data_IF_236562568367
#
_entry.id   IF_236562568367
#
_cell.length_a   1.000
_cell.length_b   1.000
_cell.length_c   1.000
_cell.angle_alpha   90.00
_cell.angle_beta   90.00
_cell.angle_gamma   90.00
#
_symmetry.space_group_name_H-M   'P 1'
#
loop_
_entity.id
_entity.type
_entity.pdbx_description
1 polymer ?
#
# COMPACT_ATOMS: atom_id res chain seq x y z
N UNK A 1 0.28 16.41 9.44
CA UNK A 1 1.70 15.55 9.91
C UNK A 1 1.53 13.99 8.95
N UNK A 2 2.67 13.94 8.01
CA UNK A 2 2.03 11.97 7.34
C UNK A 2 2.44 11.00 8.35
N UNK A 3 1.75 10.30 8.38
CA UNK A 3 1.86 9.02 9.40
C UNK A 3 2.93 7.76 8.80
N UNK A 4 3.69 7.72 9.05
CA UNK A 4 4.62 6.54 8.90
C UNK A 4 3.84 5.00 9.09
N UNK A 5 3.96 4.55 7.80
CA UNK A 5 2.99 3.19 8.47
C UNK A 5 4.42 1.96 7.95
N UNK A 6 4.70 0.61 8.62
CA UNK A 6 5.35 0.12 8.49
C UNK A 6 4.95 -0.91 7.10
N UNK A 7 6.12 -1.32 6.41
CA UNK A 7 5.61 -2.82 5.43
C UNK A 7 5.91 -4.00 5.34
N UNK A 8 5.54 -5.00 5.17
CA UNK A 8 5.69 -6.16 5.44
C UNK A 8 5.47 -6.97 4.14
N UNK A 9 6.93 -7.34 3.41
CA UNK A 9 6.69 -8.09 2.28
C UNK A 9 7.05 -9.35 2.38
N UNK A 10 6.89 -10.36 2.30
CA UNK A 10 7.76 -11.34 2.79
C UNK A 10 6.99 -12.65 1.57
N UNK A 11 8.51 -13.75 1.52
CA UNK A 11 7.90 -14.42 0.61
C UNK A 11 7.53 -15.92 1.02
N UNK A 12 7.34 -16.04 2.29
CA UNK A 12 7.86 -17.69 3.07
C UNK A 12 7.06 -17.19 4.47
N UNK A 13 6.24 -18.21 5.43
CA UNK A 13 5.14 -18.09 5.91
C UNK A 13 6.48 -17.73 7.44
N UNK A 14 7.40 -18.15 7.79
CA UNK A 14 8.29 -18.17 8.67
C UNK A 14 8.45 -16.77 8.50
N UNK A 15 9.34 -15.95 7.69
CA UNK A 15 9.69 -14.48 7.46
C UNK A 15 8.69 -13.42 8.09
N UNK A 16 7.08 -14.09 7.19
CA UNK A 16 6.26 -12.99 7.43
C UNK A 16 5.76 -12.85 9.27
N UNK A 17 5.73 -14.34 9.77
CA UNK A 17 5.68 -14.31 11.01
C UNK A 17 6.62 -13.62 11.86
N UNK A 18 7.83 -13.83 11.99
CA UNK A 18 8.68 -12.97 12.32
C UNK A 18 8.86 -11.56 11.99
N UNK A 19 8.53 -10.80 11.21
CA UNK A 19 7.98 -9.47 10.50
C UNK A 19 6.68 -9.02 12.05
N UNK A 20 5.65 -9.68 11.47
CA UNK A 20 4.64 -9.59 12.00
C UNK A 20 4.64 -9.19 13.61
N UNK A 21 5.64 -10.40 14.70
CA UNK A 21 5.95 -10.23 15.54
C UNK A 21 6.78 -9.06 15.86
N UNK A 22 8.04 -9.11 15.25
CA UNK A 22 8.87 -7.64 15.52
C UNK A 22 8.55 -6.30 15.41
N UNK A 23 7.69 -6.33 14.74
CA UNK A 23 6.23 -4.88 14.60
C UNK A 23 5.27 -4.77 15.67
N UNK A 24 4.93 -5.56 15.79
CA UNK A 24 3.64 -6.23 16.97
C UNK A 24 3.91 -5.02 18.22
N UNK A 25 5.29 -4.47 19.19
CA UNK A 25 5.30 -4.20 20.02
C UNK A 25 5.24 -2.39 19.88
N UNK A 26 5.34 -2.02 18.92
CA UNK A 26 5.16 -0.55 18.00
C UNK A 26 4.24 -0.25 17.34
N UNK A 27 3.91 -0.71 16.21
CA UNK A 27 2.73 -0.68 15.31
C UNK A 27 1.52 -0.67 15.22
N UNK A 28 0.59 -0.02 15.27
CA UNK A 28 -0.65 -0.06 15.10
C UNK A 28 -1.67 0.04 13.85
N UNK A 29 -0.80 0.84 12.45
CA UNK A 29 -1.11 0.37 11.24
C UNK A 29 0.15 -0.02 10.71
N UNK A 30 -0.19 -0.66 9.65
CA UNK A 30 0.92 -1.62 8.74
C UNK A 30 0.33 -1.81 7.67
N UNK A 31 0.95 -1.61 6.47
CA UNK A 31 0.79 -2.23 5.02
C UNK A 31 1.34 -3.39 4.76
N UNK A 32 0.72 -4.22 4.50
CA UNK A 32 1.02 -5.47 3.78
C UNK A 32 0.98 -5.83 2.28
N UNK A 33 1.86 -6.19 1.92
CA UNK A 33 2.21 -6.38 0.36
C UNK A 33 1.78 -7.87 0.05
N UNK A 34 0.75 -8.38 -0.74
CA UNK A 34 0.35 -9.05 -1.68
C UNK A 34 0.73 -9.03 -3.05
N UNK A 35 1.25 -9.98 -3.28
CA UNK A 35 1.71 -10.34 -4.53
C UNK A 35 1.91 -11.30 -5.30
N UNK A 36 1.46 -11.77 -6.62
CA UNK A 36 0.91 -12.74 -7.12
C UNK A 36 1.99 -13.74 -8.09
N UNK A 37 3.03 -12.67 -8.38
CA UNK A 37 4.26 -13.73 -9.22
C UNK A 37 3.67 -12.82 -10.76
N UNK A 38 2.76 -12.44 -11.08
CA UNK A 38 2.20 -12.33 -12.25
C UNK A 38 2.42 -10.83 -12.49
N UNK A 39 1.39 -9.77 -11.69
CA UNK A 39 1.39 -8.55 -11.77
C UNK A 39 2.59 -7.84 -11.31
N UNK A 40 3.45 -8.26 -10.23
CA UNK A 40 4.71 -7.76 -9.32
C UNK A 40 5.37 -9.43 -9.96
N UNK A 41 6.79 -9.36 -10.06
CA UNK A 41 7.76 -10.23 -10.44
C UNK A 41 8.11 -11.11 -9.22
N UNK A 42 7.44 -10.43 -8.02
CA UNK A 42 7.76 -11.13 -6.43
C UNK A 42 6.47 -11.95 -6.37
N UNK A 43 6.25 -13.29 -5.64
CA UNK A 43 5.04 -13.83 -5.09
C UNK A 43 5.68 -13.68 -3.78
N UNK A 44 4.89 -13.27 -2.98
CA UNK A 44 4.29 -12.94 -1.38
C UNK A 44 3.82 -14.47 -0.79
N UNK A 45 3.73 -14.62 0.51
CA UNK A 45 2.96 -15.55 0.60
C UNK A 45 1.12 -15.43 0.71
N UNK A 46 0.42 -16.42 0.66
CA UNK A 46 -0.74 -16.15 0.03
C UNK A 46 -1.58 -15.73 1.61
N UNK A 47 -2.57 -15.30 0.49
CA UNK A 47 -3.39 -14.52 1.22
C UNK A 47 -4.08 -15.55 2.53
N UNK A 48 -4.26 -16.91 2.19
CA UNK A 48 -4.61 -17.95 3.02
C UNK A 48 -3.66 -17.56 4.70
N UNK A 49 -2.63 -17.55 4.16
CA UNK A 49 -1.54 -17.88 5.32
C UNK A 49 -1.57 -16.42 5.93
N UNK A 50 -1.95 -15.51 5.45
CA UNK A 50 -1.73 -13.88 6.22
C UNK A 50 -2.82 -14.12 7.51
N UNK A 51 -2.31 -12.96 8.15
CA UNK A 51 -2.76 -13.04 9.44
C UNK A 51 -1.98 -11.54 10.50
N UNK A 52 -2.81 -10.93 11.34
CA UNK A 52 -2.17 -9.75 12.14
C UNK A 52 -2.80 -9.90 13.47
N UNK A 53 -2.12 -8.98 14.26
CA UNK A 53 -3.47 -8.26 15.54
C UNK A 53 -4.42 -8.05 15.09
N UNK A 54 -5.28 -8.42 16.54
CA UNK A 54 -6.35 -7.67 16.27
C UNK A 54 -6.52 -6.52 16.11
N UNK A 55 -5.72 -5.75 17.26
CA UNK A 55 -5.67 -4.50 17.35
C UNK A 55 -5.05 -3.69 16.23
N UNK A 56 -4.63 -3.83 15.13
CA UNK A 56 -3.97 -3.38 14.11
C UNK A 56 -4.84 -3.05 12.85
N UNK A 57 -4.87 -1.97 12.20
CA UNK A 57 -5.00 -0.91 10.98
C UNK A 57 -4.20 -1.78 10.17
N UNK A 58 -4.79 -2.28 9.15
CA UNK A 58 -3.83 -3.50 8.06
C UNK A 58 -4.76 -2.41 6.50
N UNK A 59 -3.17 -2.04 5.92
CA UNK A 59 -3.87 -1.91 4.45
C UNK A 59 -3.38 -3.26 3.84
N UNK A 60 -3.90 -3.79 3.04
CA UNK A 60 -3.18 -4.63 1.92
C UNK A 60 -3.55 -3.77 0.57
N UNK A 61 -1.86 -3.72 0.09
CA UNK A 61 -1.16 -3.43 -0.95
C UNK A 61 -1.01 -4.66 -2.07
N UNK A 62 -2.35 -5.11 -2.73
CA UNK A 62 -2.57 -6.30 -3.61
C UNK A 62 -1.87 -5.99 -5.12
N UNK A 63 -0.68 -6.41 -5.26
CA UNK A 63 -0.03 -6.42 -6.65
C UNK A 63 -0.65 -7.60 -7.09
N UNK A 64 -1.74 -7.86 -7.55
CA UNK A 64 -2.04 -9.16 -8.15
C UNK A 64 -2.63 -8.68 -9.80
N UNK A 65 -2.28 -9.14 -10.70
CA UNK A 65 -3.00 -9.49 -12.07
C UNK A 65 -4.66 -9.26 -12.10
N UNK A 66 -5.18 -10.30 -11.66
CA UNK A 66 -6.98 -10.31 -11.57
C UNK A 66 -7.40 -10.50 -9.88
N UNK A 67 -7.63 -8.99 -9.17
CA UNK A 67 -8.45 -8.41 -8.41
C UNK A 67 -9.58 -9.05 -7.90
N UNK A 68 -10.34 -9.26 -9.33
CA UNK A 68 -11.70 -9.96 -8.73
C UNK A 68 -11.61 -11.83 -7.42
N UNK A 69 -10.31 -12.24 -7.93
CA UNK A 69 -10.06 -13.49 -7.48
C UNK A 69 -9.70 -13.10 -5.57
N UNK A 70 -9.55 -12.18 -5.81
CA UNK A 70 -8.70 -12.22 -4.41
C UNK A 70 -10.02 -11.45 -3.69
N UNK A 71 -11.31 -11.18 -3.93
CA UNK A 71 -12.60 -10.08 -2.99
C UNK A 71 -13.24 -10.54 -1.89
N UNK A 72 -12.95 -12.18 -2.63
CA UNK A 72 -13.58 -12.84 -1.66
C UNK A 72 -13.31 -13.36 0.27
N UNK A 73 -12.05 -13.53 -0.32
CA UNK A 73 -10.98 -13.64 0.81
C UNK A 73 -10.46 -12.49 1.57
N UNK A 74 -10.46 -11.35 0.69
CA UNK A 74 -10.35 -10.48 1.59
C UNK A 74 -11.65 -9.47 2.26
N UNK A 75 -12.78 -10.06 1.60
CA UNK A 75 -14.48 -9.53 2.49
C UNK A 75 -13.92 -10.62 3.85
N UNK A 76 -13.77 -11.90 4.18
CA UNK A 76 -13.45 -12.63 4.86
C UNK A 76 -12.39 -12.41 5.75
N UNK A 77 -11.42 -12.12 5.41
CA UNK A 77 -10.38 -11.51 6.25
C UNK A 77 -10.46 -10.11 7.07
N UNK A 78 -11.50 -9.32 6.41
CA UNK A 78 -11.74 -7.42 6.79
C UNK A 78 -10.50 -6.98 7.44
N UNK A 79 -9.73 -6.34 5.98
CA UNK A 79 -8.73 -5.36 6.15
C UNK A 79 -9.17 -4.20 6.37
N UNK A 80 -8.63 -3.14 7.20
CA UNK A 80 -9.09 -1.91 7.03
C UNK A 80 -9.21 -1.25 5.78
N UNK A 81 -8.10 -1.35 4.75
CA UNK A 81 -8.27 -0.93 3.33
C UNK A 81 -7.73 -2.31 2.44
N UNK A 82 -8.06 -1.91 0.94
CA UNK A 82 -7.62 -2.52 0.35
C UNK A 82 -6.94 -1.62 -0.74
N UNK A 83 -6.02 -1.71 -1.10
CA UNK A 83 -5.04 -0.87 -2.57
C UNK A 83 -4.99 -2.06 -3.97
N UNK A 84 -5.70 -1.84 -4.58
CA UNK A 84 -5.39 -2.35 -5.90
C UNK A 84 -4.76 -1.39 -7.14
N UNK A 85 -4.57 -1.89 -8.08
CA UNK A 85 -3.34 -0.94 -9.06
C UNK A 85 -4.15 -0.88 -10.35
N UNK A 86 -4.02 0.71 -10.82
CA UNK A 86 -5.15 1.19 -11.92
C UNK A 86 -4.62 0.09 -13.00
N UNK A 87 -3.57 -0.30 -13.06
CA UNK A 87 -3.23 -0.90 -14.20
C UNK A 87 -3.28 -2.14 -14.93
N UNK A 88 -3.75 -2.74 -13.83
CA UNK A 88 -4.41 -3.87 -13.79
C UNK A 88 -5.19 -4.36 -15.06
N UNK A 89 -5.35 -5.16 -15.79
CA UNK A 89 -6.60 -5.40 -16.88
C UNK A 89 -7.73 -6.20 -16.69
N UNK A 90 -8.52 -5.56 -15.94
CA UNK A 90 -10.12 -5.46 -15.20
C UNK A 90 -10.25 -4.49 -14.91
N UNK A 91 -11.98 -4.51 -14.80
CA UNK A 91 -12.65 -3.44 -14.61
C UNK A 91 -12.40 -3.40 -13.14
N UNK A 92 -11.88 -2.39 -12.24
CA UNK A 92 -11.70 -2.42 -10.47
C UNK A 92 -13.36 -1.77 -9.66
N UNK A 93 -14.06 -1.29 -10.39
CA UNK A 93 -15.22 -0.93 -10.10
C UNK A 93 -16.16 -1.75 -9.39
N UNK A 94 -16.60 -3.50 -9.74
CA UNK A 94 -17.25 -4.39 -9.18
C UNK A 94 -16.18 -4.82 -8.07
N UNK A 95 -15.31 -4.82 -8.05
CA UNK A 95 -14.04 -5.27 -6.48
C UNK A 95 -14.52 -4.41 -5.69
N UNK A 96 -14.23 -3.28 -5.86
CA UNK A 96 -14.47 -1.89 -4.92
C UNK A 96 -15.89 -1.84 -4.26
N UNK A 97 -16.76 -1.88 -5.14
CA UNK A 97 -18.24 -1.69 -4.83
C UNK A 97 -18.66 -2.87 -3.64
N UNK A 98 -17.72 -3.91 -3.53
CA UNK A 98 -18.15 -5.32 -3.35
C UNK A 98 -17.26 -5.08 -2.02
N UNK A 99 -16.06 -4.78 -1.67
CA UNK A 99 -15.24 -4.02 -0.56
C UNK A 99 -15.82 -3.11 -0.03
N UNK A 100 -16.07 -1.96 -0.12
CA UNK A 100 -17.00 -0.93 0.57
C UNK A 100 -18.43 -1.34 0.68
N UNK A 101 -19.36 -2.38 0.40
CA UNK A 101 -20.09 -2.96 1.03
C UNK A 101 -20.05 -4.09 2.17
N UNK A 102 -18.97 -4.16 1.67
CA UNK A 102 -18.43 -5.24 3.32
C UNK A 102 -18.32 -4.56 4.44
N UNK A 103 -17.48 -3.26 4.22
CA UNK A 103 -17.20 -1.91 5.12
C UNK A 103 -15.67 -2.02 5.14
N UNK A 104 -15.14 -2.35 4.04
CA UNK A 104 -13.63 -2.32 3.97
C UNK A 104 -13.49 -0.88 3.00
N UNK A 105 -12.47 -0.25 3.39
CA UNK A 105 -11.76 0.93 2.51
C UNK A 105 -11.27 0.79 1.63
N UNK A 106 -11.21 1.51 0.46
CA UNK A 106 -10.91 0.65 -1.15
C UNK A 106 -9.95 1.89 -1.09
N UNK A 107 -8.52 1.61 -2.59
CA UNK A 107 -7.23 2.23 -2.46
C UNK A 107 -7.16 1.36 -4.05
N UNK A 108 -6.71 2.96 -4.78
CA UNK A 108 -6.00 2.42 -6.12
C UNK A 108 -4.24 2.71 -6.00
N UNK A 109 -3.89 1.93 -6.48
CA UNK A 109 -2.06 2.10 -6.52
C UNK A 109 -1.62 3.09 -8.14
N UNK A 110 -1.15 3.85 -7.79
CA UNK A 110 -0.23 4.15 -9.72
C UNK A 110 1.19 4.16 -9.55
N UNK A 111 1.57 3.38 -10.17
CA UNK A 111 2.70 3.02 -11.09
C UNK A 111 3.06 4.06 -11.37
N UNK A 112 4.76 4.55 -11.88
CA UNK A 112 5.39 5.75 -12.30
C UNK A 112 4.89 6.08 -13.15
N UNK A 113 4.92 5.52 -14.33
CA UNK A 113 3.99 5.78 -15.84
C UNK A 113 2.66 6.25 -15.45
N UNK A 114 1.93 6.36 -14.79
CA UNK A 114 0.42 6.35 -15.22
C UNK A 114 0.05 7.60 -14.43
N UNK A 115 -0.54 8.23 -15.17
CA UNK A 115 -1.41 9.96 -15.04
C UNK A 115 -2.21 9.79 -14.39
N UNK A 116 -2.59 10.92 -13.21
CA UNK A 116 -4.05 10.80 -12.62
C UNK A 116 -4.95 10.73 -13.48
N UNK A 117 -5.23 11.71 -13.84
CA UNK A 117 -5.87 12.11 -15.11
C UNK A 117 -7.20 11.18 -15.63
N UNK A 118 -6.12 9.95 -16.28
CA UNK A 118 -6.16 8.87 -17.31
C UNK A 118 -7.58 8.25 -16.45
N UNK A 119 -6.90 8.01 -15.28
CA UNK A 119 -7.47 7.11 -13.99
C UNK A 119 -8.90 8.04 -13.28
N UNK A 120 -8.94 9.10 -13.56
CA UNK A 120 -9.79 10.10 -12.76
C UNK A 120 -10.92 9.07 -12.20
N UNK A 121 -11.67 8.69 -12.96
CA UNK A 121 -12.85 7.68 -12.45
C UNK A 121 -12.39 7.17 -11.07
N UNK A 122 -11.93 6.32 -11.54
CA UNK A 122 -11.10 5.27 -10.49
C UNK A 122 -10.38 6.53 -9.08
N UNK A 123 -10.01 7.01 -9.16
CA UNK A 123 -9.55 8.10 -8.36
C UNK A 123 -10.83 8.59 -7.66
N UNK A 124 -11.74 9.28 -8.19
CA UNK A 124 -13.22 9.36 -7.79
C UNK A 124 -13.89 8.59 -6.94
N UNK A 125 -13.57 7.42 -7.30
CA UNK A 125 -14.63 6.15 -6.10
C UNK A 125 -13.78 5.37 -5.30
N UNK A 126 -12.53 5.75 -4.72
CA UNK A 126 -11.84 5.40 -3.60
C UNK A 126 -11.39 6.20 -2.20
N UNK A 127 -11.42 5.95 -1.02
CA UNK A 127 -10.79 6.14 -0.21
C UNK A 127 -9.59 6.69 -0.17
N UNK A 128 -8.74 5.98 -0.45
CA UNK A 128 -7.06 6.11 -0.51
C UNK A 128 -6.41 5.72 -2.01
N UNK A 129 -5.40 6.71 -2.55
CA UNK A 129 -4.68 6.70 -3.86
C UNK A 129 -3.28 6.65 -3.28
N UNK A 130 -2.81 5.28 -3.91
CA UNK A 130 -1.20 5.13 -3.61
C UNK A 130 -0.26 5.83 -4.36
N UNK A 131 0.46 6.57 -4.66
CA UNK A 131 1.69 6.99 -5.09
C UNK A 131 3.30 5.98 -5.10
N UNK A 132 3.07 5.17 -6.28
CA UNK A 132 3.92 4.06 -6.04
C UNK A 132 5.16 4.73 -6.84
N UNK A 133 6.05 4.60 -5.81
CA UNK A 133 7.62 5.13 -6.54
C UNK A 133 8.71 4.30 -6.30
N UNK A 134 8.60 2.96 -5.64
CA UNK A 134 9.30 1.92 -5.43
C UNK A 134 10.05 1.27 -6.93
N UNK A 135 10.75 0.48 -7.01
CA UNK A 135 10.54 -0.99 -7.84
C UNK A 135 9.57 -1.99 -7.49
N UNK A 136 8.43 -2.13 -7.87
CA UNK A 136 7.53 -2.91 -7.98
C UNK A 136 7.91 -4.36 -7.39
N UNK A 137 7.19 -4.95 -6.25
CA UNK A 137 7.80 -6.28 -5.57
C UNK A 137 8.84 -6.67 -5.11
N UNK A 138 9.78 -5.38 -4.77
CA UNK A 138 11.09 -5.17 -3.95
C UNK A 138 10.98 -4.44 -2.54
N UNK A 139 11.64 -4.52 -1.91
CA UNK A 139 11.96 -3.40 -0.48
C UNK A 139 12.88 -2.94 -1.22
N UNK A 140 12.82 -1.15 -0.94
CA UNK A 140 14.04 -0.38 -0.94
C UNK A 140 13.53 0.27 -2.16
N UNK A 141 14.53 0.31 -2.85
CA UNK A 141 14.39 0.84 -3.98
C UNK A 141 14.91 2.47 -3.76
N UNK A 142 14.71 3.59 -4.93
CA UNK A 142 14.97 5.06 -4.62
C UNK A 142 13.59 5.79 -4.93
N UNK A 143 13.35 6.73 -4.07
CA UNK A 143 12.14 7.43 -4.39
C UNK A 143 12.37 8.20 -5.35
N UNK A 144 11.43 8.90 -6.28
CA UNK A 144 11.77 9.33 -7.42
C UNK A 144 10.51 10.89 -6.76
N UNK A 145 10.92 11.77 -5.99
CA UNK A 145 10.41 13.10 -5.89
C UNK A 145 9.44 14.14 -6.91
N UNK A 146 10.03 13.70 -8.07
CA UNK A 146 8.75 13.88 -9.13
C UNK A 146 7.73 13.33 -9.26
N UNK A 147 7.55 12.60 -8.91
CA UNK A 147 5.95 11.81 -8.40
C UNK A 147 5.37 11.90 -7.93
N UNK A 148 6.14 13.21 -6.90
CA UNK A 148 4.90 14.13 -5.69
C UNK A 148 4.43 15.34 -6.66
N UNK A 149 4.60 15.62 -8.29
CA UNK A 149 3.63 15.76 -8.75
C UNK A 149 2.33 15.51 -9.25
N UNK A 150 2.31 13.99 -8.49
CA UNK A 150 0.80 13.62 -8.48
C UNK A 150 0.05 14.10 -7.41
N UNK A 151 0.62 14.48 -6.54
CA UNK A 151 -0.78 14.53 -5.09
C UNK A 151 -1.40 15.43 -5.92
N UNK A 152 -0.55 16.76 -6.00
CA UNK A 152 -1.29 18.06 -6.67
C UNK A 152 -2.14 17.35 -7.41
N UNK A 153 -1.64 16.27 -8.94
CA UNK A 153 -3.36 16.18 -9.76
C UNK A 153 -4.11 15.45 -8.87
N UNK A 154 -3.47 14.46 -8.07
CA UNK A 154 -5.00 13.43 -7.15
C UNK A 154 -5.65 14.62 -6.56
N UNK A 155 -5.24 15.48 -5.91
CA UNK A 155 -5.63 16.53 -5.37
C UNK A 155 -6.81 17.57 -5.76
N UNK A 156 -6.55 17.57 -7.65
CA UNK A 156 -7.65 18.58 -8.18
C UNK A 156 -8.44 17.77 -8.36
N UNK A 157 -8.47 15.88 -8.76
CA UNK A 157 -9.81 15.19 -8.86
C UNK A 157 -10.49 15.16 -8.31
N UNK A 158 -9.64 14.79 -6.23
CA UNK A 158 -10.56 13.69 -5.30
C UNK A 158 -9.99 15.02 -3.53
N UNK A 159 -10.12 16.15 -3.73
CA UNK A 159 -9.51 17.21 -2.92
C UNK A 159 -9.63 16.52 -1.26
N UNK A 160 -10.28 15.75 -0.68
CA UNK A 160 -10.33 15.00 0.77
C UNK A 160 -9.30 13.61 0.52
N UNK A 161 -9.24 13.04 -0.69
CA UNK A 161 -9.05 11.66 -0.77
C UNK A 161 -7.54 11.47 0.42
N UNK A 162 -7.43 10.52 0.68
CA UNK A 162 -5.50 10.45 1.71
C UNK A 162 -4.75 9.49 0.56
N UNK A 163 -3.57 10.19 0.69
CA UNK A 163 -2.56 9.80 -0.10
C UNK A 163 -1.31 9.33 0.29
N UNK A 164 -1.29 8.14 -0.26
CA UNK A 164 -0.18 7.33 -0.11
C UNK A 164 1.09 7.46 -0.29
N UNK A 165 2.04 7.38 -0.05
CA UNK A 165 3.65 6.90 -0.87
C UNK A 165 4.12 5.61 -0.47
N UNK A 166 4.46 5.02 -1.41
CA UNK A 166 5.11 3.57 -1.27
C UNK A 166 6.58 3.30 -2.37
N UNK A 167 7.45 3.26 -1.56
CA UNK A 167 8.94 3.10 -2.52
C UNK A 167 9.97 4.42 -2.20
N UNK A 168 11.13 3.59 -1.54
CA UNK A 168 12.15 4.42 -1.46
C UNK A 168 11.94 5.48 -0.10
N UNK A 169 11.20 5.61 0.69
CA UNK A 169 11.06 6.31 1.94
C UNK A 169 12.07 6.10 2.87
N UNK A 170 12.70 7.42 3.25
CA UNK A 170 13.70 7.24 3.91
C UNK A 170 13.98 8.84 5.28
N UNK A 171 14.87 8.58 6.27
CA UNK A 171 15.25 9.92 6.97
C UNK A 171 15.17 10.77 6.08
N UNK A 172 16.17 10.86 5.21
CA UNK A 172 15.81 11.94 4.02
C UNK A 172 14.95 12.77 3.50
N UNK A 173 14.67 11.93 3.10
CA UNK A 173 13.44 12.45 2.16
C UNK A 173 11.96 12.49 2.86
N UNK A 174 11.57 11.54 4.00
CA UNK A 174 10.30 12.07 4.90
C UNK A 174 9.14 13.05 4.61
N UNK A 175 10.35 14.25 5.04
CA UNK A 175 9.45 15.59 4.98
C UNK A 175 9.65 16.32 3.88
N UNK A 176 10.34 15.90 3.00
CA UNK A 176 9.84 16.42 1.64
C UNK A 176 8.58 15.44 1.12
N UNK A 177 8.17 13.89 1.18
CA UNK A 177 7.17 13.80 1.55
C UNK A 177 5.99 14.16 2.02
N UNK A 178 6.01 14.46 3.09
CA UNK A 178 5.21 15.38 3.88
C UNK A 178 4.87 16.75 3.68
N UNK A 179 5.73 17.26 3.07
CA UNK A 179 5.48 18.47 2.76
C UNK A 179 4.77 18.51 1.69
N UNK A 180 4.76 17.50 0.23
CA UNK A 180 4.24 17.53 -0.50
C UNK A 180 3.05 17.24 -0.83
N UNK A 181 2.44 16.62 0.78
CA UNK A 181 0.88 16.39 0.68
C UNK A 181 0.46 15.46 0.87
N UNK A 182 1.57 14.06 1.40
CA UNK A 182 1.27 12.62 1.38
C UNK A 182 1.16 12.81 2.53
N UNK A 183 -0.41 11.45 2.97
CA UNK A 183 -0.98 11.62 4.12
C UNK A 183 -0.08 10.43 5.10
N UNK A 184 0.11 9.37 4.43
CA UNK A 184 1.00 8.20 4.72
C UNK A 184 1.63 7.79 3.80
N UNK A 185 3.29 7.50 4.65
CA UNK A 185 4.16 6.96 4.10
C UNK A 185 4.92 5.64 4.14
N UNK A 186 4.52 4.30 3.33
CA UNK A 186 4.80 3.33 3.23
C UNK A 186 6.55 2.95 3.79
N UNK A 187 6.83 2.57 4.52
CA UNK A 187 8.29 2.58 5.24
C UNK A 187 8.77 0.87 5.04
N UNK A 188 9.50 0.33 4.44
CA UNK A 188 9.85 -0.84 4.29
C UNK A 188 11.48 -0.91 4.89
N UNK A 189 12.55 -0.70 4.00
CA UNK A 189 13.57 -0.87 4.63
C UNK A 189 14.41 -0.14 5.41
N UNK A 190 13.68 1.11 5.44
CA UNK A 190 14.42 2.16 6.87
C UNK A 190 13.90 1.31 7.69
N UNK A 191 13.14 1.05 8.22
CA UNK A 191 12.75 -0.02 9.41
C UNK A 191 13.23 -0.73 9.71
N UNK A 192 13.22 -1.42 8.62
CA UNK A 192 13.63 -3.03 9.00
C UNK A 192 15.09 -3.45 8.82
N UNK A 193 15.64 -2.55 8.21
CA UNK A 193 17.18 -2.39 8.47
C UNK A 193 18.25 -1.74 9.34
N UNK A 194 17.49 -0.65 10.45
CA UNK A 194 17.59 -0.42 11.26
C UNK A 194 17.74 -1.39 12.52
N UNK A 195 18.55 -0.96 13.22
CA UNK A 195 19.36 -1.35 14.61
C UNK A 195 18.26 -2.04 15.21
N UNK A 196 17.35 -0.78 15.84
CA UNK A 196 16.23 -1.02 16.70
C UNK A 196 14.76 -0.28 15.66
N UNK A 197 13.94 -0.98 15.33
CA UNK A 197 12.49 -0.82 14.11
C UNK A 197 11.98 0.18 14.90
N UNK A 198 11.98 0.21 16.07
CA UNK A 198 10.96 0.95 16.81
C UNK A 198 11.49 2.36 17.18
N UNK A 199 12.89 2.29 17.41
CA UNK A 199 13.63 3.84 16.83
C UNK A 199 13.39 4.29 15.92
N UNK A 200 13.87 3.57 14.98
CA UNK A 200 13.48 4.13 13.83
C UNK A 200 12.31 4.55 13.37
N UNK A 201 11.09 3.95 13.65
CA UNK A 201 9.25 4.15 13.64
C UNK A 201 9.07 5.12 14.22
#
# INVERSE_FOLDING_TARGET
MAEIVPTVLCENAEDYKLTIERLSPFAKRVHLDLADGEFAPTKTVELSEMWWPQDWQVDIHAMVARPSLYVDALVQMRPSLVIFHAEVDEDLQPSIQQLKASGIQTGVGLLRPTVPNTVKDIISAVDHVLVFSGDLGHYGGKASLMQLEKVRLIRSIHPSVEVGWDGGATLENVFSLAQGGVNIVNCGSAIHSAPDPAEAY
#
